data_IF_122111439488
#
_entry.id   IF_122111439488
#
_cell.length_a   1.000
_cell.length_b   1.000
_cell.length_c   1.000
_cell.angle_alpha   90.00
_cell.angle_beta   90.00
_cell.angle_gamma   90.00
#
_symmetry.space_group_name_H-M   'P 1'
#
loop_
_entity.id
_entity.type
_entity.pdbx_description
1 polymer ?
#
# COMPACT_ATOMS: atom_id res chain seq x y z
N UNK A 1 -23.24 -22.12 -8.10
CA UNK A 1 -23.02 -22.85 -9.00
C UNK A 1 -22.58 -22.27 -10.04
N UNK A 2 -21.01 -21.76 -10.02
CA UNK A 2 -20.45 -21.09 -11.27
C UNK A 2 -19.97 -22.30 -12.66
N UNK A 3 -20.81 -22.38 -13.09
CA UNK A 3 -20.24 -23.46 -14.16
C UNK A 3 -19.01 -23.27 -15.34
N UNK A 4 -18.52 -24.69 -15.07
CA UNK A 4 -16.89 -24.36 -15.14
C UNK A 4 -16.60 -24.56 -16.61
N UNK A 5 -17.02 -24.40 -17.48
CA UNK A 5 -17.55 -24.02 -19.02
C UNK A 5 -15.96 -23.02 -19.34
N UNK A 6 -14.87 -23.27 -20.08
CA UNK A 6 -14.07 -22.29 -20.46
C UNK A 6 -15.31 -21.34 -21.32
N UNK A 7 -15.26 -20.39 -21.16
CA UNK A 7 -15.88 -19.24 -22.04
C UNK A 7 -14.76 -18.82 -22.50
N UNK A 8 -14.81 -18.50 -24.19
CA UNK A 8 -14.01 -17.50 -25.15
C UNK A 8 -14.62 -16.51 -25.22
N UNK A 9 -13.96 -15.31 -24.69
CA UNK A 9 -14.26 -14.25 -25.22
C UNK A 9 -13.19 -13.59 -26.64
N UNK A 10 -13.65 -12.78 -27.67
CA UNK A 10 -13.05 -12.20 -28.68
C UNK A 10 -13.34 -10.53 -28.02
N UNK A 11 -11.91 -10.09 -28.48
CA UNK A 11 -11.58 -8.44 -27.75
C UNK A 11 -10.83 -7.90 -29.25
N UNK A 12 -11.84 -6.94 -29.68
CA UNK A 12 -11.06 -5.69 -30.62
C UNK A 12 -10.84 -4.70 -30.21
N UNK A 13 -8.96 -4.88 -30.08
CA UNK A 13 -8.60 -3.34 -30.08
C UNK A 13 -8.48 -2.20 -30.85
N UNK A 14 -8.59 -1.01 -31.00
CA UNK A 14 -7.84 0.25 -31.34
C UNK A 14 -7.60 1.59 -30.40
N UNK A 15 -6.36 1.63 -30.78
CA UNK A 15 -5.50 2.49 -29.96
C UNK A 15 -4.45 2.78 -30.72
N UNK A 16 -3.64 4.05 -30.41
CA UNK A 16 -2.23 4.39 -30.60
C UNK A 16 -1.51 3.92 -29.85
N UNK A 17 -0.24 2.45 -29.89
CA UNK A 17 0.68 2.82 -29.40
C UNK A 17 1.24 1.00 -29.36
N UNK A 18 1.58 0.70 -28.48
CA UNK A 18 2.16 -1.30 -28.69
C UNK A 18 1.32 -2.36 -27.97
N UNK A 19 1.15 -3.05 -28.20
CA UNK A 19 0.82 -4.40 -28.05
C UNK A 19 2.11 -4.97 -27.41
N UNK A 20 1.94 -5.16 -25.78
CA UNK A 20 3.50 -5.86 -25.21
C UNK A 20 2.38 -7.38 -24.86
N UNK A 21 3.14 -8.65 -24.93
CA UNK A 21 3.17 -9.55 -24.01
C UNK A 21 4.06 -10.01 -23.04
N UNK A 22 2.92 -10.04 -21.75
CA UNK A 22 3.88 -10.07 -20.35
C UNK A 22 3.43 -11.42 -19.67
N UNK A 23 3.83 -11.38 -18.33
CA UNK A 23 3.70 -12.62 -17.61
C UNK A 23 3.37 -12.39 -16.31
N UNK A 24 2.37 -12.53 -15.39
CA UNK A 24 1.69 -12.45 -14.29
C UNK A 24 0.94 -12.99 -13.47
N UNK A 25 1.01 -13.12 -12.25
CA UNK A 25 -0.68 -13.69 -11.50
C UNK A 25 -1.17 -14.43 -12.43
N UNK A 26 -1.49 -15.21 -12.19
CA UNK A 26 -2.52 -15.95 -12.99
C UNK A 26 -4.34 -15.97 -12.52
N UNK A 27 -5.15 -16.82 -12.66
CA UNK A 27 -6.08 -17.09 -11.94
C UNK A 27 -6.01 -17.58 -10.65
N UNK A 28 -6.37 -16.67 -9.42
CA UNK A 28 -7.11 -16.59 -8.13
C UNK A 28 -6.69 -17.86 -7.33
N UNK A 29 -5.87 -18.18 -6.70
CA UNK A 29 -5.86 -19.93 -6.19
C UNK A 29 -5.10 -20.82 -6.93
N UNK A 30 -4.72 -20.22 -7.86
CA UNK A 30 -4.06 -21.59 -8.82
C UNK A 30 -2.45 -21.22 -8.59
N UNK A 31 -2.04 -20.30 -8.13
CA UNK A 31 -0.27 -20.15 -7.68
C UNK A 31 0.53 -20.12 -8.91
N UNK A 32 -0.11 -20.02 -10.18
CA UNK A 32 0.84 -20.19 -11.36
C UNK A 32 0.76 -18.91 -12.01
N UNK A 33 2.07 -18.73 -12.79
CA UNK A 33 1.77 -17.39 -13.91
C UNK A 33 1.06 -17.97 -15.12
N UNK A 34 0.49 -16.91 -15.42
CA UNK A 34 -0.27 -17.01 -16.65
C UNK A 34 0.16 -15.41 -18.03
N UNK A 35 0.05 -15.99 -18.62
CA UNK A 35 0.47 -15.11 -20.56
C UNK A 35 -0.44 -14.04 -20.49
N UNK A 36 -0.24 -12.43 -20.45
CA UNK A 36 -1.72 -11.04 -20.77
C UNK A 36 -1.27 -11.04 -21.96
N UNK A 37 -1.70 -9.83 -22.18
CA UNK A 37 -0.98 -8.80 -23.42
C UNK A 37 -1.35 -7.53 -22.83
N UNK A 38 -0.32 -6.31 -22.69
CA UNK A 38 -0.33 -5.04 -22.26
C UNK A 38 -0.78 -3.76 -23.37
N UNK A 39 -2.12 -3.33 -23.77
CA UNK A 39 -1.77 -2.10 -24.47
C UNK A 39 -1.13 -0.69 -23.77
N UNK A 40 0.36 -0.66 -24.33
CA UNK A 40 0.62 0.56 -23.88
C UNK A 40 0.82 1.82 -24.68
N UNK A 41 0.40 3.40 -24.45
CA UNK A 41 -0.17 4.18 -25.28
C UNK A 41 0.39 5.67 -24.70
N UNK A 42 1.37 6.90 -24.82
CA UNK A 42 1.90 7.88 -23.90
C UNK A 42 1.67 9.15 -24.78
N UNK A 43 0.79 9.86 -23.82
CA UNK A 43 0.57 10.99 -24.70
C UNK A 43 -0.31 11.29 -23.55
N UNK A 44 -0.86 13.30 -23.89
CA UNK A 44 -1.78 13.77 -22.79
C UNK A 44 -3.17 13.01 -23.23
N UNK A 45 -3.51 12.84 -24.36
CA UNK A 45 -5.21 12.62 -24.90
C UNK A 45 -4.68 11.41 -25.75
N UNK A 46 -4.38 10.20 -24.74
CA UNK A 46 -4.49 8.62 -25.19
C UNK A 46 -5.83 8.02 -25.34
N UNK A 47 -6.26 7.54 -26.32
CA UNK A 47 -7.30 6.65 -26.23
C UNK A 47 -7.33 5.16 -26.48
N UNK A 48 -8.21 4.38 -25.86
CA UNK A 48 -7.75 3.13 -25.95
C UNK A 48 -9.61 2.88 -26.47
N UNK A 49 -9.82 2.12 -27.00
CA UNK A 49 -11.12 1.38 -27.27
C UNK A 49 -10.95 0.11 -27.05
N UNK A 50 -11.92 -1.18 -26.84
CA UNK A 50 -12.18 -2.24 -26.36
C UNK A 50 -13.56 -2.76 -27.02
N UNK A 51 -13.75 -3.36 -27.70
CA UNK A 51 -15.30 -4.14 -27.86
C UNK A 51 -15.01 -5.79 -27.34
N UNK A 52 -15.64 -6.06 -26.25
CA UNK A 52 -15.45 -7.42 -26.30
C UNK A 52 -16.94 -8.00 -26.67
N UNK A 53 -16.70 -9.09 -27.35
CA UNK A 53 -18.02 -10.09 -27.85
C UNK A 53 -17.65 -11.53 -27.11
N UNK A 54 -18.35 -12.13 -26.43
CA UNK A 54 -18.92 -13.33 -26.25
C UNK A 54 -18.75 -14.39 -27.43
N UNK A 55 -17.94 -15.28 -27.27
CA UNK A 55 -17.96 -16.41 -28.49
C UNK A 55 -18.65 -17.44 -28.45
N UNK A 56 -20.31 -17.23 -28.92
CA UNK A 56 -20.77 -17.78 -29.23
C UNK A 56 -21.14 -18.32 -30.59
N UNK A 57 -22.17 -19.31 -30.99
CA UNK A 57 -22.12 -19.58 -32.39
C UNK A 57 -22.38 -19.07 -33.27
N UNK A 58 -22.47 -17.80 -33.24
CA UNK A 58 -22.29 -16.79 -34.30
C UNK A 58 -21.63 -15.52 -33.83
N UNK A 59 -20.79 -15.29 -34.03
CA UNK A 59 -19.94 -14.10 -34.02
C UNK A 59 -20.21 -13.06 -35.28
N UNK A 60 -20.84 -11.84 -34.18
CA UNK A 60 -21.63 -10.66 -34.80
C UNK A 60 -20.37 -9.27 -35.35
N UNK A 61 -19.53 -9.45 -34.57
CA UNK A 61 -18.80 -8.08 -34.68
C UNK A 61 -17.53 -8.45 -35.96
N UNK A 62 -17.53 -7.75 -37.01
CA UNK A 62 -16.34 -8.14 -38.09
C UNK A 62 -15.56 -7.50 -37.56
N UNK A 63 -16.21 -5.75 -37.43
CA UNK A 63 -14.50 -4.91 -37.89
C UNK A 63 -15.22 -3.56 -36.52
N UNK A 64 -14.33 -3.06 -35.70
CA UNK A 64 -14.16 -1.80 -35.18
C UNK A 64 -13.57 -0.63 -35.90
N UNK A 65 -13.70 0.57 -36.22
CA UNK A 65 -13.27 1.77 -36.24
C UNK A 65 -13.63 2.84 -35.09
N UNK A 66 -12.46 3.69 -35.26
CA UNK A 66 -13.03 4.67 -33.99
C UNK A 66 -13.01 5.82 -35.17
N UNK A 67 -13.58 6.93 -35.52
CA UNK A 67 -13.81 8.26 -36.19
C UNK A 67 -14.02 9.40 -34.90
N UNK A 68 -13.30 10.09 -34.29
CA UNK A 68 -12.94 11.13 -33.75
C UNK A 68 -13.84 10.21 -32.47
N UNK A 69 -14.89 10.87 -31.93
CA UNK A 69 -15.68 10.42 -30.61
C UNK A 69 -16.53 9.44 -30.62
N UNK A 70 -17.16 8.91 -31.99
CA UNK A 70 -17.59 7.60 -33.10
C UNK A 70 -17.32 7.06 -32.75
N UNK A 71 -17.52 5.71 -31.81
CA UNK A 71 -17.17 3.98 -32.56
C UNK A 71 -18.09 3.23 -33.64
N UNK A 72 -17.44 3.04 -34.83
CA UNK A 72 -18.42 2.40 -35.50
C UNK A 72 -18.15 0.81 -35.15
N UNK A 73 -18.86 -0.03 -34.94
CA UNK A 73 -19.20 -1.26 -34.99
C UNK A 73 -19.55 -2.23 -36.54
N UNK A 74 -18.68 -2.30 -37.15
CA UNK A 74 -19.46 -3.27 -38.54
C UNK A 74 -19.86 -5.03 -37.76
N UNK A 75 -21.30 -5.16 -38.26
CA UNK A 75 -21.58 -6.74 -38.30
C UNK A 75 -22.17 -6.80 -39.59
N UNK A 76 -22.71 -7.88 -39.19
CA UNK A 76 -23.82 -8.69 -40.60
C UNK A 76 -24.82 -7.84 -41.10
N UNK A 77 -25.32 -7.23 -39.63
CA UNK A 77 -26.78 -6.44 -39.98
C UNK A 77 -26.75 -5.17 -40.30
N UNK A 78 -24.80 -4.44 -40.52
CA UNK A 78 -24.65 -2.93 -40.96
C UNK A 78 -23.97 -2.48 -39.88
N UNK A 79 -23.47 -1.30 -39.74
CA UNK A 79 -22.86 -0.74 -38.37
C UNK A 79 -23.53 -0.32 -37.23
N UNK A 80 -23.54 -0.29 -36.68
CA UNK A 80 -23.93 0.57 -35.53
C UNK A 80 -22.54 1.49 -34.97
N UNK A 81 -23.42 2.23 -33.97
CA UNK A 81 -22.99 3.57 -34.05
C UNK A 81 -22.71 3.87 -32.61
N UNK A 82 -21.63 3.54 -31.79
CA UNK A 82 -21.44 4.46 -30.73
C UNK A 82 -20.99 5.58 -30.02
N UNK A 83 -21.53 6.11 -29.27
CA UNK A 83 -20.87 7.18 -29.14
C UNK A 83 -21.32 7.86 -26.86
N UNK A 84 -20.37 8.27 -26.98
CA UNK A 84 -20.23 8.49 -25.30
C UNK A 84 -20.97 10.27 -25.10
N UNK A 85 -21.70 9.92 -24.67
CA UNK A 85 -22.69 11.43 -24.13
C UNK A 85 -22.50 12.06 -22.58
N UNK A 86 -23.21 13.15 -22.34
CA UNK A 86 -23.23 13.69 -20.92
C UNK A 86 -23.94 12.98 -19.69
N UNK A 87 -25.12 12.00 -20.46
CA UNK A 87 -26.19 11.17 -19.91
C UNK A 87 -25.76 9.69 -19.79
N UNK A 88 -24.72 9.21 -20.89
CA UNK A 88 -24.14 7.95 -20.73
C UNK A 88 -23.61 7.44 -22.03
N UNK A 89 -24.05 6.36 -22.93
CA UNK A 89 -23.88 5.81 -23.31
C UNK A 89 -25.04 5.91 -25.06
N UNK A 90 -25.09 6.22 -25.64
CA UNK A 90 -25.58 5.91 -26.84
C UNK A 90 -25.44 4.98 -28.19
N UNK A 91 -26.31 3.87 -28.50
CA UNK A 91 -26.11 3.37 -29.80
C UNK A 91 -27.18 3.69 -31.17
N UNK A 92 -26.68 3.76 -32.14
CA UNK A 92 -27.98 4.11 -32.69
C UNK A 92 -27.37 2.62 -33.74
N UNK A 93 -28.08 2.06 -33.72
CA UNK A 93 -27.88 0.40 -34.44
C UNK A 93 -27.77 0.59 -36.41
N UNK A 94 -27.57 -0.04 -36.79
CA UNK A 94 -27.42 -0.25 -38.42
C UNK A 94 -29.38 -0.16 -38.64
N UNK A 95 -30.07 -0.36 -37.86
CA UNK A 95 -31.75 -0.22 -38.50
C UNK A 95 -31.88 0.74 -37.90
N UNK A 96 -31.17 2.00 -37.06
CA UNK A 96 -31.98 3.19 -37.21
C UNK A 96 -32.30 3.46 -35.95
N UNK A 97 -32.32 2.22 -35.03
CA UNK A 97 -32.95 2.10 -33.59
C UNK A 97 -32.05 2.97 -32.68
N UNK A 98 -32.14 3.19 -31.60
CA UNK A 98 -31.40 4.14 -30.77
C UNK A 98 -31.47 3.88 -29.18
N UNK A 99 -30.70 2.82 -28.71
CA UNK A 99 -30.41 2.58 -27.76
C UNK A 99 -29.51 3.26 -26.71
N UNK A 100 -30.15 4.20 -25.29
CA UNK A 100 -29.52 4.91 -24.69
C UNK A 100 -29.37 4.28 -23.44
N UNK A 101 -28.11 3.87 -23.03
CA UNK A 101 -27.37 3.47 -21.99
C UNK A 101 -26.89 4.30 -20.26
N UNK A 102 -27.62 4.51 -19.65
CA UNK A 102 -27.65 5.42 -18.80
C UNK A 102 -26.71 5.03 -17.63
N UNK A 103 -26.28 5.77 -16.65
CA UNK A 103 -25.16 5.36 -16.04
C UNK A 103 -23.89 6.17 -16.34
N UNK A 104 -23.39 7.21 -17.02
CA UNK A 104 -22.36 8.15 -16.92
C UNK A 104 -22.30 8.53 -15.55
N UNK A 105 -21.54 8.17 -14.52
CA UNK A 105 -21.25 8.70 -13.36
C UNK A 105 -20.71 10.30 -13.79
N UNK A 106 -21.29 11.26 -13.43
CA UNK A 106 -21.20 12.62 -13.34
C UNK A 106 -19.37 12.51 -12.90
N UNK A 107 -18.37 13.00 -13.63
CA UNK A 107 -17.24 13.24 -12.82
C UNK A 107 -17.36 13.30 -11.23
N UNK A 108 -16.97 12.69 -10.93
CA UNK A 108 -17.31 12.90 -9.39
C UNK A 108 -16.27 14.03 -8.91
N UNK A 109 -16.95 15.00 -8.39
CA UNK A 109 -16.09 16.16 -7.39
C UNK A 109 -14.87 15.56 -7.13
N UNK A 110 -13.69 16.75 -7.31
CA UNK A 110 -12.82 15.99 -5.94
C UNK A 110 -13.17 16.05 -4.90
N UNK A 111 -13.00 14.80 -4.26
CA UNK A 111 -13.76 14.56 -2.87
C UNK A 111 -13.00 16.48 -2.01
N UNK A 112 -14.11 17.03 -1.36
CA UNK A 112 -13.84 17.75 -0.32
C UNK A 112 -13.75 16.95 0.46
N UNK A 113 -13.08 16.88 2.00
CA UNK A 113 -13.30 16.22 3.22
C UNK A 113 -14.27 17.12 3.62
N UNK A 114 -15.38 16.40 4.53
CA UNK A 114 -16.11 17.41 5.24
C UNK A 114 -15.97 17.60 6.52
N UNK A 115 -14.67 17.18 6.86
CA UNK A 115 -13.79 16.88 8.29
C UNK A 115 -12.75 17.39 7.40
N UNK A 116 -11.84 18.40 8.07
CA UNK A 116 -10.32 18.73 7.68
C UNK A 116 -9.92 18.03 8.84
N UNK A 117 -9.45 16.65 8.82
CA UNK A 117 -8.92 16.29 9.65
C UNK A 117 -7.33 16.97 9.79
N UNK A 118 -6.84 17.23 10.46
CA UNK A 118 -5.63 18.26 11.03
C UNK A 118 -4.08 17.20 10.44
N UNK A 119 -3.08 17.62 9.32
CA UNK A 119 -2.50 17.16 9.12
C UNK A 119 -1.32 16.57 10.15
N UNK A 120 -1.27 15.07 10.04
CA UNK A 120 -0.47 14.60 11.32
C UNK A 120 0.99 15.82 11.36
N UNK A 121 1.40 16.32 12.48
CA UNK A 121 2.13 17.01 13.01
C UNK A 121 3.74 16.28 13.11
N UNK A 122 4.49 16.42 12.15
CA UNK A 122 5.50 15.46 11.98
C UNK A 122 6.53 16.11 13.39
N UNK A 123 6.71 14.59 14.47
CA UNK A 123 8.21 14.61 15.34
C UNK A 123 9.47 15.13 14.39
N UNK A 124 10.11 16.17 14.93
CA UNK A 124 11.28 16.49 14.13
C UNK A 124 12.59 15.90 15.34
N UNK A 125 13.75 15.31 14.88
CA UNK A 125 14.73 15.55 15.91
C UNK A 125 16.10 14.83 14.79
N UNK A 126 17.13 14.98 15.31
CA UNK A 126 18.32 14.60 14.82
C UNK A 126 18.99 13.44 15.29
N UNK A 127 19.95 12.83 14.36
CA UNK A 127 20.68 11.49 13.91
C UNK A 127 22.00 12.03 13.43
N UNK A 128 22.69 12.08 15.20
CA UNK A 128 24.10 12.44 14.91
C UNK A 128 25.04 10.75 14.35
N UNK A 129 25.92 11.02 13.90
CA UNK A 129 26.81 10.10 13.31
C UNK A 129 27.65 9.44 14.80
N UNK A 130 27.94 8.25 14.90
CA UNK A 130 28.54 7.36 16.28
C UNK A 130 29.82 7.03 15.31
N UNK A 131 30.86 6.87 16.55
CA UNK A 131 32.33 6.13 15.79
C UNK A 131 32.13 4.96 16.42
N UNK A 132 31.04 4.41 17.27
CA UNK A 132 30.81 2.75 17.30
C UNK A 132 29.20 2.16 17.76
N UNK A 133 29.22 1.57 17.12
CA UNK A 133 27.48 0.91 17.34
C UNK A 133 27.25 1.10 18.58
N UNK A 134 25.90 1.64 19.27
CA UNK A 134 25.44 1.00 20.55
C UNK A 134 25.03 -0.24 20.80
N UNK A 135 25.07 -0.51 22.19
CA UNK A 135 24.91 -1.98 22.96
C UNK A 135 23.55 -2.51 22.28
N UNK A 136 22.99 -1.94 22.24
CA UNK A 136 21.82 -2.37 21.69
C UNK A 136 20.72 -3.13 22.57
N UNK A 137 20.98 -3.24 24.19
CA UNK A 137 20.48 -3.99 24.82
C UNK A 137 19.55 -3.61 25.77
N UNK A 138 18.80 -2.57 25.28
CA UNK A 138 17.62 -1.77 26.06
C UNK A 138 17.82 -0.95 26.58
N UNK A 139 19.12 -0.71 26.60
CA UNK A 139 19.99 0.57 27.37
C UNK A 139 20.06 1.95 26.66
N UNK A 140 19.87 3.03 27.11
CA UNK A 140 19.80 4.37 26.32
C UNK A 140 21.79 4.50 26.14
N UNK A 141 22.45 3.61 26.51
CA UNK A 141 24.20 3.84 26.21
C UNK A 141 24.57 3.90 25.02
N UNK A 142 25.25 5.20 24.35
CA UNK A 142 25.94 5.17 23.15
C UNK A 142 24.76 6.64 22.69
N UNK A 143 23.52 7.04 23.02
CA UNK A 143 22.65 7.58 22.18
C UNK A 143 22.76 9.09 22.51
N UNK A 144 22.99 9.95 21.76
CA UNK A 144 22.68 11.18 22.12
C UNK A 144 20.66 11.96 22.54
N UNK A 145 21.20 12.58 24.20
CA UNK A 145 19.45 12.45 24.33
C UNK A 145 19.37 14.13 24.33
N UNK A 146 19.96 14.78 23.77
CA UNK A 146 20.15 15.91 23.44
C UNK A 146 18.82 16.96 22.22
N UNK A 147 18.71 16.10 21.44
CA UNK A 147 17.38 16.41 20.41
C UNK A 147 16.89 15.18 19.69
N UNK A 148 15.35 14.80 20.82
CA UNK A 148 14.92 13.42 20.72
C UNK A 148 13.54 13.76 19.49
N UNK A 149 13.48 12.82 19.18
CA UNK A 149 12.22 12.54 18.73
C UNK A 149 11.10 12.74 19.78
N UNK A 150 10.12 13.18 19.66
CA UNK A 150 9.08 13.44 20.60
C UNK A 150 7.71 13.10 19.79
N UNK A 151 7.33 11.90 20.68
CA UNK A 151 5.89 11.23 20.05
C UNK A 151 5.29 10.98 21.15
N UNK A 152 4.38 12.84 21.25
CA UNK A 152 2.95 12.98 22.62
C UNK A 152 1.79 13.35 21.80
N UNK A 153 1.46 12.85 20.66
CA UNK A 153 0.36 13.37 20.31
C UNK A 153 -0.61 12.11 19.84
N UNK A 154 -1.79 12.50 19.76
CA UNK A 154 -2.88 11.54 18.85
C UNK A 154 -2.48 10.84 17.94
N UNK A 155 -2.18 11.74 16.89
CA UNK A 155 -2.08 11.29 15.46
C UNK A 155 -0.79 10.55 15.34
N UNK A 156 0.38 10.53 16.04
CA UNK A 156 1.65 9.28 16.04
C UNK A 156 1.32 8.27 16.64
N UNK A 157 0.26 7.57 17.06
CA UNK A 157 0.11 6.07 17.30
C UNK A 157 -1.13 5.84 16.19
N UNK A 158 -0.78 4.24 16.61
CA UNK A 158 -2.12 3.33 15.65
C UNK A 158 -3.22 3.51 16.64
N UNK A 159 -4.14 4.55 15.86
CA UNK A 159 -5.76 4.30 16.43
C UNK A 159 -6.01 3.36 16.50
N UNK A 160 -6.25 2.91 18.05
CA UNK A 160 -7.24 1.73 18.90
C UNK A 160 -8.90 2.47 18.43
N UNK A 161 -9.58 1.87 19.01
CA UNK A 161 -10.81 2.34 19.06
C UNK A 161 -11.01 2.87 20.35
N UNK A 162 -9.95 2.91 22.00
CA UNK A 162 -9.96 3.83 22.90
C UNK A 162 -9.61 5.14 22.82
N UNK A 163 -9.90 6.49 23.01
CA UNK A 163 -9.47 7.89 22.94
C UNK A 163 -7.64 7.60 23.47
N UNK A 164 -7.23 8.83 22.90
CA UNK A 164 -5.87 9.13 23.60
C UNK A 164 -6.16 9.75 25.04
N UNK A 165 -5.49 9.10 25.78
CA UNK A 165 -5.57 9.31 26.91
C UNK A 165 -4.32 10.84 27.67
N UNK A 166 -3.49 11.16 26.88
CA UNK A 166 -2.53 12.15 27.00
C UNK A 166 -1.31 11.28 26.97
N UNK A 167 0.24 12.14 26.70
CA UNK A 167 1.16 12.01 26.89
C UNK A 167 1.91 11.37 28.68
N UNK A 168 1.33 11.39 29.32
CA UNK A 168 1.77 10.93 30.75
C UNK A 168 1.57 9.18 30.49
N UNK A 169 0.54 9.26 30.04
CA UNK A 169 -0.34 7.63 30.01
C UNK A 169 0.18 7.21 28.92
N UNK A 170 0.35 7.78 27.75
CA UNK A 170 0.93 6.98 26.28
C UNK A 170 1.97 8.10 25.61
N UNK A 171 3.03 7.80 25.81
CA UNK A 171 4.44 8.61 24.79
C UNK A 171 5.42 7.87 24.11
N UNK A 172 6.22 8.69 23.57
CA UNK A 172 7.59 7.85 23.63
C UNK A 172 8.89 9.17 23.46
N UNK A 173 9.48 8.74 23.38
CA UNK A 173 11.21 9.57 23.23
C UNK A 173 12.04 8.95 22.26
N UNK A 174 12.09 9.12 21.17
CA UNK A 174 13.30 8.36 20.56
C UNK A 174 14.62 8.87 20.07
N UNK A 175 15.14 8.53 20.09
CA UNK A 175 17.17 8.79 20.06
C UNK A 175 17.22 7.92 18.89
N UNK A 176 18.35 9.10 17.80
CA UNK A 176 18.92 8.07 16.45
C UNK A 176 20.30 8.29 16.42
N UNK A 177 21.00 7.37 16.21
CA UNK A 177 22.14 7.65 16.04
C UNK A 177 22.59 6.50 14.05
N UNK A 178 23.70 7.24 14.10
CA UNK A 178 24.03 6.32 12.19
C UNK A 178 25.77 5.96 12.38
N UNK A 179 25.95 5.08 11.40
CA UNK A 179 26.93 5.22 10.82
C UNK A 179 26.91 4.20 9.37
N UNK A 180 28.15 4.13 9.10
CA UNK A 180 28.40 3.40 7.70
C UNK A 180 27.45 2.28 7.39
N UNK A 181 27.65 1.70 8.67
CA UNK A 181 26.43 -0.06 8.36
C UNK A 181 24.83 0.31 8.86
N UNK A 182 24.43 1.16 8.89
CA UNK A 182 23.23 1.12 10.23
C UNK A 182 23.00 2.49 10.72
N UNK A 183 21.46 2.49 10.64
CA UNK A 183 20.52 3.37 11.71
C UNK A 183 20.60 2.94 12.83
N UNK A 184 20.79 3.29 14.16
CA UNK A 184 20.19 2.97 15.24
C UNK A 184 19.26 4.24 15.78
N UNK A 185 18.17 3.02 16.34
CA UNK A 185 17.08 4.08 17.19
C UNK A 185 16.40 3.26 18.31
N UNK A 186 16.73 4.36 19.11
CA UNK A 186 16.17 3.74 21.19
C UNK A 186 15.04 4.78 20.79
N UNK A 187 14.03 3.90 21.61
CA UNK A 187 12.64 4.13 22.06
C UNK A 187 12.28 3.89 23.36
N UNK A 188 12.25 5.51 24.21
CA UNK A 188 12.12 5.02 25.50
C UNK A 188 10.42 5.31 25.36
N UNK A 189 9.51 4.43 26.00
CA UNK A 189 8.09 4.58 26.08
C UNK A 189 7.03 4.38 27.24
N UNK A 190 6.63 5.53 27.78
CA UNK A 190 5.89 5.74 28.51
C UNK A 190 4.34 4.96 28.56
N UNK A 191 4.29 3.98 29.29
CA UNK A 191 3.07 2.86 28.43
C UNK A 191 2.63 1.96 30.41
N UNK A 192 2.11 2.15 31.12
CA UNK A 192 2.00 1.56 31.97
C UNK A 192 1.22 -0.18 31.76
N UNK A 193 0.17 -0.15 31.66
CA UNK A 193 -0.07 -1.67 31.08
C UNK A 193 0.39 -2.04 29.78
N UNK A 194 0.93 -3.04 29.53
CA UNK A 194 1.57 -3.75 28.93
C UNK A 194 0.70 -4.97 27.85
N UNK A 195 0.58 -5.52 27.12
CA UNK A 195 0.10 -6.21 26.09
C UNK A 195 0.97 -6.61 25.06
N UNK A 196 1.84 -7.87 25.38
CA UNK A 196 2.36 -8.62 24.95
C UNK A 196 1.49 -9.41 24.15
N UNK A 197 1.57 -10.13 22.84
CA UNK A 197 0.93 -11.03 22.48
C UNK A 197 2.04 -12.08 22.30
N UNK A 198 1.69 -13.61 22.55
CA UNK A 198 2.66 -14.64 22.70
C UNK A 198 2.82 -15.60 21.72
N UNK A 199 4.35 -15.74 20.79
CA UNK A 199 4.14 -15.57 19.54
C UNK A 199 3.75 -17.40 19.46
N UNK A 200 3.56 -17.80 20.28
CA UNK A 200 2.53 -19.19 20.35
C UNK A 200 1.11 -18.92 19.73
N UNK A 201 0.66 -17.74 20.50
CA UNK A 201 -0.65 -17.20 19.98
C UNK A 201 -1.95 -17.43 19.12
N UNK A 202 -2.91 -18.41 19.20
CA UNK A 202 -3.66 -18.92 18.04
C UNK A 202 -3.56 -17.69 16.76
N UNK A 203 -4.02 -17.87 15.56
CA UNK A 203 -3.89 -16.72 14.66
C UNK A 203 -5.04 -15.86 14.73
N UNK A 204 -5.13 -14.66 14.50
CA UNK A 204 -6.41 -14.07 14.97
C UNK A 204 -7.35 -13.78 13.53
N UNK A 205 -6.45 -14.36 12.26
CA UNK A 205 -7.24 -13.80 11.35
C UNK A 205 -8.03 -12.24 10.54
N UNK A 206 -6.88 -11.50 11.63
CA UNK A 206 -8.02 -10.51 11.16
C UNK A 206 -7.31 -10.06 10.18
N UNK A 207 -7.75 -8.91 9.24
CA UNK A 207 -6.81 -8.13 8.09
C UNK A 207 -6.10 -9.04 7.45
N UNK A 208 -4.94 -8.10 6.60
CA UNK A 208 -4.16 -8.53 5.50
C UNK A 208 -2.89 -7.97 6.63
N UNK A 209 -2.95 -7.79 7.64
CA UNK A 209 -0.86 -7.12 8.43
C UNK A 209 -0.91 -8.27 9.62
N UNK A 210 0.46 -8.61 10.13
CA UNK A 210 0.48 -9.32 10.90
C UNK A 210 -0.46 -9.38 12.14
N UNK A 211 -0.62 -10.50 12.76
CA UNK A 211 -1.25 -10.87 14.28
C UNK A 211 -0.57 -9.80 15.28
N UNK A 212 0.77 -9.57 15.32
CA UNK A 212 1.51 -8.97 16.23
C UNK A 212 1.21 -7.64 16.40
N UNK A 213 0.46 -7.09 15.37
CA UNK A 213 0.40 -5.43 14.92
C UNK A 213 -1.02 -5.07 16.67
N UNK A 214 -1.66 -6.23 17.51
CA UNK A 214 -2.60 -6.39 18.30
C UNK A 214 -1.26 -5.75 19.38
N UNK A 215 -0.37 -6.70 19.37
CA UNK A 215 0.77 -6.11 20.97
C UNK A 215 1.38 -4.27 20.71
N UNK A 216 1.81 -4.00 22.07
CA UNK A 216 2.31 -3.23 22.21
C UNK A 216 3.77 -3.06 21.69
N UNK A 217 4.20 -2.35 20.50
CA UNK A 217 5.30 -2.31 19.95
C UNK A 217 5.64 -0.85 18.95
N UNK A 218 6.85 -1.03 18.58
CA UNK A 218 6.95 0.05 17.70
C UNK A 218 6.94 0.11 15.85
N UNK A 219 6.31 0.80 15.13
CA UNK A 219 6.44 0.70 13.82
C UNK A 219 7.79 1.76 13.64
N UNK A 220 8.64 1.40 12.63
CA UNK A 220 9.29 1.98 12.52
C UNK A 220 9.73 2.13 10.72
N UNK A 221 9.82 3.67 10.26
CA UNK A 221 9.55 3.39 8.71
C UNK A 221 10.88 4.36 8.13
N UNK A 222 11.69 4.02 7.26
CA UNK A 222 12.22 4.84 6.68
C UNK A 222 12.70 4.94 4.57
N UNK A 223 13.09 6.19 4.24
CA UNK A 223 12.51 6.18 2.93
C UNK A 223 13.68 7.06 2.77
N UNK A 224 14.18 6.79 1.85
CA UNK A 224 15.39 8.27 0.85
C UNK A 224 14.69 9.44 0.54
N UNK A 225 15.30 10.39 0.68
CA UNK A 225 14.63 11.47 0.65
C UNK A 225 14.42 11.63 -1.00
N UNK A 226 13.74 11.20 -1.25
CA UNK A 226 13.46 11.57 -2.91
C UNK A 226 12.23 12.52 -2.83
N UNK A 227 12.23 13.12 -3.57
CA UNK A 227 11.23 14.51 -3.72
C UNK A 227 9.94 14.01 -4.09
N UNK A 228 9.03 13.54 -2.63
CA UNK A 228 7.44 13.42 -3.39
C UNK A 228 6.85 12.30 -4.01
N UNK A 229 7.60 12.19 -4.89
CA UNK A 229 7.27 11.35 -6.04
C UNK A 229 7.11 9.77 -6.17
N UNK A 230 8.10 9.63 -5.66
CA UNK A 230 8.95 7.92 -5.43
C UNK A 230 8.60 7.09 -4.11
N UNK A 231 7.15 6.39 -4.12
CA UNK A 231 6.58 6.12 -2.65
C UNK A 231 7.17 4.65 -2.60
N UNK A 232 7.78 4.32 -3.88
CA UNK A 232 8.72 3.08 -3.74
C UNK A 232 9.86 2.19 -3.28
N UNK A 233 10.46 3.60 -2.43
CA UNK A 233 11.86 3.43 -2.20
C UNK A 233 11.39 3.27 -0.33
N UNK A 234 10.38 3.10 0.46
CA UNK A 234 10.50 2.77 2.00
C UNK A 234 10.62 1.48 2.20
N UNK A 235 11.61 1.34 3.48
CA UNK A 235 11.07 -0.13 3.99
C UNK A 235 10.11 0.49 5.52
N UNK A 236 9.53 -0.69 6.01
CA UNK A 236 8.58 -0.39 7.38
C UNK A 236 9.33 -1.75 7.74
N UNK A 237 8.62 -1.46 9.09
CA UNK A 237 9.38 -2.72 10.24
C UNK A 237 8.44 -2.38 11.61
N UNK A 238 7.34 -3.56 11.69
CA UNK A 238 7.11 -3.90 12.96
C UNK A 238 7.83 -4.49 14.03
N UNK A 239 7.95 -3.96 15.23
CA UNK A 239 8.69 -4.58 16.09
C UNK A 239 8.00 -4.64 17.68
N UNK A 240 7.84 -5.81 17.81
CA UNK A 240 7.32 -5.67 18.93
C UNK A 240 8.43 -6.86 20.03
N UNK A 241 8.56 -6.57 21.50
CA UNK A 241 9.19 -6.91 22.57
C UNK A 241 8.23 -8.62 22.59
N UNK A 242 9.39 -9.65 22.98
CA UNK A 242 8.61 -10.55 23.37
C UNK A 242 8.74 -10.61 24.84
N UNK A 243 7.64 -11.37 25.56
CA UNK A 243 6.57 -11.43 26.86
C UNK A 243 8.44 -11.69 27.13
N UNK A 244 8.53 -13.21 27.00
CA UNK A 244 9.77 -14.11 27.35
C UNK A 244 11.01 -13.54 27.42
N UNK A 245 11.69 -12.87 28.07
CA UNK A 245 13.10 -12.22 27.60
C UNK A 245 13.23 -10.84 27.72
N UNK A 246 14.25 -10.52 26.72
CA UNK A 246 15.33 -9.35 26.28
C UNK A 246 14.89 -9.32 24.44
N UNK A 247 14.31 -10.07 23.97
CA UNK A 247 14.25 -10.44 22.49
C UNK A 247 12.82 -9.68 22.11
N UNK A 248 13.29 -9.28 20.45
CA UNK A 248 12.36 -9.18 19.62
C UNK A 248 11.73 -9.35 18.69
N UNK A 249 10.67 -9.52 18.02
CA UNK A 249 9.82 -9.87 16.83
C UNK A 249 10.00 -8.78 15.87
N UNK A 250 10.52 -9.19 14.70
CA UNK A 250 10.50 -8.13 14.00
C UNK A 250 9.50 -8.58 12.72
N UNK A 251 8.50 -8.08 11.99
CA UNK A 251 8.04 -8.58 10.81
C UNK A 251 8.15 -7.06 9.82
N UNK A 252 8.28 -7.01 8.73
CA UNK A 252 8.22 -6.21 7.78
C UNK A 252 7.05 -5.88 7.32
N UNK A 253 6.42 -4.31 7.55
CA UNK A 253 5.40 -4.00 7.47
C UNK A 253 4.76 -4.21 5.84
N UNK A 254 3.79 -4.39 5.70
CA UNK A 254 2.74 -4.50 4.56
C UNK A 254 2.83 -3.56 3.73
N UNK A 255 3.60 -4.05 2.58
CA UNK A 255 3.81 -3.21 1.10
C UNK A 255 5.03 -2.69 1.08
N UNK A 256 5.90 -2.89 2.10
CA UNK A 256 7.67 -2.90 2.08
C UNK A 256 8.11 -3.58 1.52
N UNK A 257 9.73 -3.44 1.38
CA UNK A 257 10.72 -4.59 1.18
C UNK A 257 11.18 -4.65 1.52
N UNK A 258 11.20 -4.21 3.14
CA UNK A 258 11.99 -4.51 4.34
C UNK A 258 11.84 -6.12 4.74
N UNK A 259 13.12 -6.18 5.03
CA UNK A 259 14.13 -7.61 5.34
C UNK A 259 14.05 -7.78 6.99
N UNK A 260 12.84 -8.53 7.51
CA UNK A 260 13.15 -8.49 9.36
C UNK A 260 14.88 -9.02 9.83
N UNK A 261 15.16 -9.58 9.13
CA UNK A 261 16.58 -9.80 9.28
C UNK A 261 17.39 -8.99 9.59
N UNK A 262 17.56 -7.58 8.92
CA UNK A 262 18.11 -6.44 8.80
C UNK A 262 18.21 -5.86 10.17
N UNK A 263 17.26 -6.05 11.29
CA UNK A 263 16.79 -5.59 12.26
C UNK A 263 17.58 -6.33 13.51
N UNK A 264 18.51 -5.95 14.31
CA UNK A 264 18.90 -6.27 15.52
C UNK A 264 18.03 -5.48 16.60
N UNK A 265 18.15 -6.10 17.72
CA UNK A 265 18.19 -5.16 19.14
C UNK A 265 17.81 -5.91 20.01
N UNK A 266 17.11 -5.20 21.18
CA UNK A 266 16.29 -6.06 22.52
C UNK A 266 15.64 -4.46 23.44
N UNK A 267 14.61 -5.07 24.42
CA UNK A 267 14.14 -4.45 24.82
C UNK A 267 13.90 -4.85 26.33
N UNK A 268 13.54 -3.30 27.50
CA UNK A 268 13.78 -3.33 28.54
C UNK A 268 12.43 -2.90 29.21
N UNK A 269 11.77 -3.40 30.25
CA UNK A 269 11.42 -3.06 31.06
C UNK A 269 11.85 -1.64 31.73
N UNK A 270 10.59 -0.59 31.83
CA UNK A 270 10.97 0.87 32.52
C UNK A 270 9.90 1.11 33.64
N UNK A 271 10.25 1.77 34.66
CA UNK A 271 9.50 1.89 35.88
C UNK A 271 8.01 2.77 35.11
N UNK A 272 7.78 3.25 33.91
CA UNK A 272 6.80 3.68 33.23
C UNK A 272 6.26 2.83 32.04
N UNK A 273 6.86 2.15 31.54
CA UNK A 273 6.56 1.56 29.95
C UNK A 273 7.97 0.79 29.96
N UNK A 274 8.67 1.31 28.89
CA UNK A 274 9.42 -0.17 28.16
C UNK A 274 10.41 1.00 27.26
N UNK A 275 11.63 0.48 26.78
CA UNK A 275 12.12 0.36 26.05
C UNK A 275 13.11 -0.12 25.35
N UNK A 276 12.80 0.04 23.92
CA UNK A 276 13.47 -0.71 22.82
C UNK A 276 14.53 -0.16 22.29
N UNK A 277 15.53 -0.80 21.70
CA UNK A 277 17.04 -0.22 20.93
C UNK A 277 17.03 -0.83 19.72
N UNK A 278 17.26 -0.41 18.74
CA UNK A 278 17.54 -1.36 17.39
C UNK A 278 18.42 -0.95 16.67
N UNK A 279 19.00 -1.47 15.78
CA UNK A 279 19.98 -1.50 14.88
C UNK A 279 19.49 -2.04 13.67
N UNK A 280 19.35 -1.21 12.30
CA UNK A 280 18.68 -1.29 11.36
C UNK A 280 20.06 -1.12 10.29
N UNK A 281 20.21 -2.13 9.57
CA UNK A 281 20.84 -1.75 8.61
C UNK A 281 20.32 -0.95 6.60
N UNK A 282 21.25 -0.26 6.35
CA UNK A 282 21.27 0.28 5.35
C UNK A 282 20.65 -0.67 4.51
N UNK A 283 19.28 -0.39 3.81
CA UNK A 283 18.91 -1.42 2.92
C UNK A 283 19.76 -1.23 1.38
N UNK A 284 19.72 -1.81 0.68
CA UNK A 284 20.64 -1.91 -0.75
C UNK A 284 19.43 -1.34 -1.96
N UNK A 285 19.73 0.32 -1.59
CA UNK A 285 19.05 0.95 -2.74
C UNK A 285 19.90 0.90 -3.83
#
# INVERSE_FOLDING_TARGET
>A
EHSSGARTLKAFLSFDGELLRAEGPGRPKNGKRETFYVVRGRGRNVRFVTVLEPVGDAPKVQTVRVQGSVIEIQTAQGVDRHTATVAGWEITTATGARIRLAGARPRQQPFEPLVELDTPKPAVGAALRVSAPPPLDGSLDGFDSSEPLRLELEDQYRRGEAPYSGPDDFSALAYAAWDDEALYVAVDIVKPELCFRSADAPPLRLDNEPDDIHSDGVQVYFARDEGRETRDEAVGYLVVPESDGRGLRVHASSGTSGDPRSVNGAWCRTDRGYRVTLGIAWPDW
#
